data_IF_555960636168
#
_entry.id   IF_555960636168
#
_cell.length_a   1.000
_cell.length_b   1.000
_cell.length_c   1.000
_cell.angle_alpha   90.00
_cell.angle_beta   90.00
_cell.angle_gamma   90.00
#
_symmetry.space_group_name_H-M   'P 1'
#
loop_
_entity.id
_entity.type
_entity.pdbx_description
1 polymer ?
#
# COMPACT_ATOMS: atom_id res chain seq x y z
N UNK A 1 8.44 5.44 -17.19
CA UNK A 1 7.31 5.89 -16.85
C UNK A 1 6.23 5.02 -16.64
N UNK A 2 5.34 5.47 -15.87
CA UNK A 2 3.98 5.33 -16.36
C UNK A 2 3.01 5.14 -16.93
N UNK A 3 1.93 4.17 -17.43
CA UNK A 3 1.60 4.80 -18.29
C UNK A 3 -0.07 5.32 -17.24
N UNK A 4 -1.12 5.91 -18.36
CA UNK A 4 -2.33 6.21 -18.23
C UNK A 4 -3.09 5.40 -16.77
N UNK A 5 -3.48 4.04 -17.34
CA UNK A 5 -4.04 3.45 -16.77
C UNK A 5 -3.45 3.22 -15.73
N UNK A 6 -2.29 3.12 -15.25
CA UNK A 6 -1.42 2.62 -14.01
C UNK A 6 -1.50 4.13 -12.89
N UNK A 7 -1.17 5.49 -13.45
CA UNK A 7 -1.68 6.50 -12.81
C UNK A 7 -2.66 6.71 -12.47
N UNK A 8 -3.94 6.46 -13.84
CA UNK A 8 -5.44 6.46 -12.98
C UNK A 8 -5.65 5.20 -11.40
N UNK A 9 -4.74 4.14 -11.39
CA UNK A 9 -5.46 3.04 -10.62
C UNK A 9 -4.43 3.86 -9.16
N UNK A 10 -3.05 4.29 -9.65
CA UNK A 10 -2.42 4.86 -8.15
C UNK A 10 -3.33 5.78 -7.32
N UNK A 11 -3.93 6.40 -8.61
CA UNK A 11 -4.98 7.91 -7.77
C UNK A 11 -6.05 7.21 -7.12
N UNK A 12 -6.69 6.14 -7.58
CA UNK A 12 -7.78 5.57 -7.39
C UNK A 12 -8.11 4.89 -5.64
N UNK A 13 -6.42 4.64 -5.75
CA UNK A 13 -6.28 3.60 -4.69
C UNK A 13 -6.03 4.66 -3.54
N UNK A 14 -4.80 5.64 -3.58
CA UNK A 14 -4.42 6.71 -2.59
C UNK A 14 -5.67 7.67 -2.37
N UNK A 15 -6.85 8.06 -3.22
CA UNK A 15 -8.15 8.57 -2.93
C UNK A 15 -9.33 7.65 -2.04
N UNK A 16 -9.34 6.43 -2.43
CA UNK A 16 -9.79 5.45 -1.95
C UNK A 16 -9.84 4.54 -1.11
N UNK A 17 -8.65 3.92 -1.66
CA UNK A 17 -8.47 2.19 -0.67
C UNK A 17 -7.60 3.09 0.73
N UNK A 18 -7.06 3.98 0.40
CA UNK A 18 -6.28 4.11 1.70
C UNK A 18 -7.27 4.72 2.54
N UNK A 19 -8.31 5.32 2.51
CA UNK A 19 -9.12 6.02 3.18
C UNK A 19 -9.79 5.28 3.64
N UNK A 20 -10.73 3.99 3.11
CA UNK A 20 -11.53 3.01 3.38
C UNK A 20 -10.79 2.64 4.63
N UNK A 21 -9.43 2.12 4.10
CA UNK A 21 -8.47 0.82 4.64
C UNK A 21 -8.35 1.80 6.40
N UNK A 22 -7.77 2.45 6.62
CA UNK A 22 -7.47 3.41 8.10
C UNK A 22 -8.98 3.68 8.16
N UNK A 23 -9.84 4.09 7.87
CA UNK A 23 -11.69 3.97 8.17
C UNK A 23 -11.68 2.95 9.71
N UNK A 24 -11.63 1.30 8.28
CA UNK A 24 -12.21 0.32 8.91
C UNK A 24 -11.59 -0.18 10.28
N UNK A 25 -9.93 -0.17 9.66
CA UNK A 25 -8.75 0.21 11.41
C UNK A 25 -9.10 0.49 12.43
N UNK A 26 -9.60 2.08 12.07
CA UNK A 26 -9.89 2.96 13.06
C UNK A 26 -11.13 2.49 13.89
N UNK A 27 -12.22 2.07 13.32
CA UNK A 27 -13.35 1.56 13.70
C UNK A 27 -13.35 0.20 14.08
N UNK A 28 -12.23 -0.66 14.25
CA UNK A 28 -11.61 -2.07 14.90
C UNK A 28 -11.64 -2.08 15.81
N UNK A 29 -10.27 -1.25 16.04
CA UNK A 29 -9.83 -0.85 17.44
C UNK A 29 -9.06 0.97 17.29
N UNK A 30 -10.48 1.96 17.98
CA UNK A 30 -9.86 3.00 17.90
C UNK A 30 -8.47 3.45 18.64
N UNK A 31 -8.33 2.81 19.84
CA UNK A 31 -6.98 2.62 21.29
C UNK A 31 -6.14 2.65 20.42
N UNK A 32 -5.66 1.45 20.21
CA UNK A 32 -4.78 0.20 19.77
C UNK A 32 -4.40 1.77 18.04
N UNK A 33 -4.93 2.19 17.48
CA UNK A 33 -4.76 2.73 15.85
C UNK A 33 -4.18 3.99 16.61
N UNK A 34 -4.64 4.55 17.24
CA UNK A 34 -4.08 5.77 17.87
C UNK A 34 -2.88 5.79 18.52
N UNK A 35 -3.19 4.72 19.24
CA UNK A 35 -1.40 4.15 20.00
C UNK A 35 -0.34 4.12 18.96
N UNK A 36 -0.22 3.58 17.61
CA UNK A 36 -0.10 3.06 16.92
C UNK A 36 0.29 4.37 15.62
N UNK A 37 -0.20 5.57 15.83
CA UNK A 37 -0.02 7.10 15.06
C UNK A 37 -0.45 6.40 13.85
N UNK A 38 -1.66 5.01 13.57
CA UNK A 38 -2.27 4.93 12.09
C UNK A 38 -1.38 4.49 11.85
N UNK A 39 -0.59 3.55 12.16
CA UNK A 39 0.34 3.19 11.35
C UNK A 39 -0.47 1.22 10.88
N UNK A 40 -0.62 1.57 9.31
CA UNK A 40 -1.30 0.23 9.00
C UNK A 40 -0.42 -0.28 7.75
N UNK A 41 1.04 -0.35 7.91
CA UNK A 41 1.83 -0.55 6.30
C UNK A 41 1.74 -1.95 6.07
N UNK A 42 1.65 -3.19 7.32
CA UNK A 42 1.48 -4.25 6.62
C UNK A 42 0.38 -4.50 6.00
N UNK A 43 -1.11 -4.06 6.59
CA UNK A 43 -2.39 -4.02 6.22
C UNK A 43 -2.67 -3.34 4.51
N UNK A 44 -1.85 -1.99 4.60
CA UNK A 44 -2.04 -1.65 3.22
C UNK A 44 -1.00 -2.54 1.98
N UNK A 45 0.06 -2.68 2.50
CA UNK A 45 0.80 -3.87 1.51
C UNK A 45 -0.23 -5.78 1.00
N UNK A 46 -0.60 -5.96 2.52
CA UNK A 46 -1.40 -7.57 2.02
C UNK A 46 -2.59 -7.02 1.10
N UNK A 47 -3.45 -6.06 1.25
CA UNK A 47 -4.46 -5.71 0.77
C UNK A 47 -4.51 -5.07 -0.27
N UNK A 48 -3.27 -3.92 -0.65
CA UNK A 48 -2.92 -3.43 -1.66
C UNK A 48 -2.25 -4.62 -2.67
N UNK A 49 -1.56 -5.56 -2.50
CA UNK A 49 -1.33 -6.67 -3.60
C UNK A 49 -2.35 -7.20 -3.62
N UNK A 50 -3.34 -7.78 -3.18
CA UNK A 50 -4.32 -8.24 -3.81
C UNK A 50 -5.23 -7.32 -4.76
N UNK A 51 -5.69 -6.14 -4.17
CA UNK A 51 -6.13 -5.01 -5.27
C UNK A 51 -5.66 -4.95 -6.77
N UNK A 52 -3.92 -4.51 -6.56
CA UNK A 52 -3.01 -4.50 -7.70
C UNK A 52 -3.06 -5.72 -8.71
N UNK A 53 -3.54 -6.95 -8.08
CA UNK A 53 -3.37 -8.38 -9.26
C UNK A 53 -4.76 -8.43 -9.80
N UNK A 54 -5.79 -7.67 -9.25
CA UNK A 54 -6.87 -7.78 -10.15
C UNK A 54 -6.78 -6.66 -10.99
N UNK A 55 -6.49 -5.39 -10.70
CA UNK A 55 -6.63 -4.12 -11.43
C UNK A 55 -5.32 -4.13 -12.73
N UNK A 56 -4.20 -4.61 -12.65
CA UNK A 56 -3.15 -4.75 -13.25
C UNK A 56 -2.66 -6.61 -13.17
N UNK A 57 -2.96 -6.96 -14.10
CA UNK A 57 -2.85 -8.50 -13.74
C UNK A 57 -1.78 -8.50 -14.73
N UNK A 58 -1.21 -7.52 -15.21
CA UNK A 58 0.18 -7.48 -16.44
C UNK A 58 1.20 -7.48 -15.35
N UNK A 59 1.08 -7.46 -14.41
CA UNK A 59 2.46 -7.13 -13.24
C UNK A 59 2.37 -8.76 -12.43
N UNK A 60 3.29 -9.46 -11.95
CA UNK A 60 3.55 -10.15 -11.03
C UNK A 60 3.90 -9.14 -9.15
N UNK A 61 3.12 -9.45 -8.62
CA UNK A 61 2.98 -8.36 -7.73
C UNK A 61 3.50 -9.37 -6.77
N UNK A 62 4.33 -8.43 -5.54
CA UNK A 62 4.45 -8.96 -3.82
C UNK A 62 4.70 -8.14 -3.00
N UNK A 63 3.99 -8.62 -2.25
CA UNK A 63 4.50 -7.29 -0.67
C UNK A 63 5.43 -7.82 -0.11
N UNK A 64 5.98 -6.78 0.61
CA UNK A 64 7.22 -6.89 1.08
C UNK A 64 7.50 -6.32 2.28
N UNK A 65 7.94 -6.90 3.36
CA UNK A 65 8.75 -6.46 4.72
C UNK A 65 10.01 -6.01 4.81
N UNK A 66 10.19 -5.09 5.19
CA UNK A 66 11.90 -4.32 5.72
C UNK A 66 12.29 -3.48 6.87
N UNK A 67 13.53 -3.80 6.81
CA UNK A 67 14.36 -2.71 7.82
C UNK A 67 14.94 -2.04 7.18
N UNK A 68 14.27 -0.50 7.54
CA UNK A 68 15.03 0.56 6.49
C UNK A 68 15.91 1.28 7.81
N UNK A 69 16.86 2.33 7.63
CA UNK A 69 17.43 3.49 7.71
C UNK A 69 17.64 4.71 6.93
N UNK A 70 16.96 5.68 7.72
CA UNK A 70 16.75 6.83 7.33
C UNK A 70 17.28 7.97 7.91
N UNK A 71 17.40 9.41 7.51
CA UNK A 71 17.70 10.74 8.60
C UNK A 71 16.69 11.48 8.62
N UNK A 72 16.14 11.91 9.61
CA UNK A 72 15.38 12.42 10.03
C UNK A 72 15.84 13.65 10.98
N UNK A 73 15.77 15.26 10.66
CA UNK A 73 16.25 16.03 11.46
C UNK A 73 18.22 15.83 11.70
N UNK A 74 18.77 15.36 11.15
CA UNK A 74 20.25 15.10 11.53
C UNK A 74 20.47 13.55 11.76
N UNK A 75 19.17 13.31 12.18
CA UNK A 75 19.67 11.79 13.26
C UNK A 75 19.11 10.55 12.39
N UNK A 76 19.99 9.41 12.66
CA UNK A 76 19.82 7.92 11.85
C UNK A 76 18.78 7.29 12.58
N UNK A 77 17.65 7.07 11.88
CA UNK A 77 16.52 6.41 12.20
C UNK A 77 16.83 4.73 11.87
N UNK A 78 16.32 3.87 12.95
CA UNK A 78 16.03 2.53 11.77
C UNK A 78 13.99 2.23 12.08
N UNK A 79 13.85 2.03 10.97
CA UNK A 79 12.11 1.40 11.37
C UNK A 79 12.11 0.18 10.35
N UNK A 80 11.18 -0.64 10.66
CA UNK A 80 10.23 -1.49 9.87
C UNK A 80 9.33 -0.65 9.14
N UNK A 81 9.21 -1.23 7.55
CA UNK A 81 8.06 -0.79 6.69
C UNK A 81 7.27 -2.08 5.54
N UNK A 82 6.55 -2.06 5.39
CA UNK A 82 5.69 -2.72 4.35
C UNK A 82 5.70 -1.90 3.37
N UNK A 83 5.74 -2.70 1.68
CA UNK A 83 5.25 -1.84 0.57
C UNK A 83 5.19 -3.25 -0.29
N UNK A 84 4.44 -2.48 -1.52
CA UNK A 84 4.35 -3.63 -2.74
C UNK A 84 5.30 -3.43 -3.71
N UNK A 85 5.74 -4.11 -4.28
CA UNK A 85 6.42 -4.35 -6.30
C UNK A 85 5.42 -5.01 -6.77
N UNK A 86 5.45 -4.47 -8.06
CA UNK A 86 5.14 -5.40 -9.71
C UNK A 86 6.20 -5.04 -9.88
N UNK A 87 6.04 -6.65 -10.80
CA UNK A 87 7.32 -6.72 -12.04
C UNK A 87 6.14 -6.97 -13.09
N UNK A 88 7.08 -6.15 -14.20
CA UNK A 88 5.74 -6.58 -15.81
C UNK A 88 6.18 -8.00 -16.09
N UNK A 89 5.20 -8.87 -16.47
CA UNK A 89 5.81 -10.29 -16.78
C UNK A 89 6.41 -10.14 -18.59
N UNK A 90 6.61 -9.15 -18.92
CA UNK A 90 6.81 -9.37 -20.29
C UNK A 90 8.08 -8.42 -20.52
N UNK A 91 8.33 -7.03 -19.62
CA UNK A 91 8.67 -5.92 -20.05
C UNK A 91 9.46 -5.66 -18.88
N UNK A 92 11.08 -5.29 -19.20
CA UNK A 92 12.21 -4.75 -18.39
C UNK A 92 11.65 -3.63 -17.36
N UNK A 93 10.53 -3.55 -16.91
CA UNK A 93 10.17 -2.43 -15.82
C UNK A 93 9.44 -3.50 -14.81
N UNK A 94 8.89 -2.31 -13.89
CA UNK A 94 8.35 -2.15 -12.72
C UNK A 94 7.47 -1.61 -11.65
N UNK A 95 6.87 -1.38 -10.90
CA UNK A 95 5.87 -0.41 -10.19
C UNK A 95 5.99 -0.58 -8.79
N UNK A 96 6.96 0.62 -8.10
CA UNK A 96 6.97 0.46 -6.28
C UNK A 96 6.00 1.29 -5.81
N UNK A 97 5.11 0.64 -5.09
CA UNK A 97 3.65 0.98 -4.55
C UNK A 97 4.22 1.13 -3.02
N UNK A 98 3.98 2.31 -2.61
CA UNK A 98 4.20 2.75 -1.15
C UNK A 98 3.38 3.74 -0.60
N UNK A 99 2.30 3.01 -0.50
CA UNK A 99 0.62 3.93 0.13
C UNK A 99 0.47 3.95 0.98
N UNK A 100 1.42 3.66 2.20
CA UNK A 100 1.42 3.77 3.47
C UNK A 100 2.01 4.90 4.28
N UNK A 101 2.93 5.46 3.56
CA UNK A 101 3.24 6.68 4.38
C UNK A 101 2.22 7.91 5.12
N UNK A 102 3.01 8.16 6.38
CA UNK A 102 1.83 8.85 7.46
C UNK A 102 2.97 10.44 6.87
N UNK A 103 4.13 10.01 7.14
CA UNK A 103 5.21 11.26 7.22
C UNK A 103 5.54 11.15 6.29
N UNK A 104 5.71 10.93 5.19
CA UNK A 104 6.21 10.99 2.98
C UNK A 104 5.41 11.19 2.83
N UNK A 105 5.72 11.57 1.68
CA UNK A 105 4.85 11.17 -0.14
C UNK A 105 4.76 9.47 -0.18
N UNK A 106 3.88 9.28 -0.09
CA UNK A 106 2.90 8.15 -0.88
C UNK A 106 3.92 8.01 -2.47
N UNK A 107 4.01 6.97 -2.73
CA UNK A 107 4.69 6.39 -3.50
C UNK A 107 3.68 5.51 -4.62
N UNK A 108 3.17 5.82 -5.67
CA UNK A 108 3.08 4.65 -6.69
C UNK A 108 4.06 5.28 -8.36
N UNK A 109 5.08 4.70 -8.29
CA UNK A 109 6.05 5.17 -9.38
C UNK A 109 6.59 4.06 -9.92
N UNK A 110 6.77 4.30 -11.56
CA UNK A 110 7.96 3.41 -11.89
C UNK A 110 9.37 3.26 -11.79
N UNK A 111 9.64 2.15 -11.38
CA UNK A 111 10.76 1.86 -11.42
C UNK A 111 11.46 0.32 -12.05
N UNK A 112 13.18 0.14 -12.33
CA UNK A 112 13.71 -0.95 -12.57
C UNK A 112 13.39 -1.84 -11.85
N UNK A 113 14.01 -1.75 -10.48
CA UNK A 113 14.34 -2.52 -9.46
C UNK A 113 13.13 -2.61 -8.44
N UNK A 114 13.10 -3.62 -7.45
CA UNK A 114 12.38 -3.03 -6.07
C UNK A 114 13.52 -2.76 -5.23
N UNK A 115 13.22 -0.97 -5.48
CA UNK A 115 14.51 -0.02 -4.78
C UNK A 115 13.62 1.01 -4.92
N UNK A 116 13.85 2.05 -3.16
CA UNK A 116 13.55 3.48 -3.18
C UNK A 116 14.10 4.36 -4.14
N UNK A 117 13.51 5.26 -4.52
CA UNK A 117 13.87 6.24 -5.61
C UNK A 117 14.90 6.99 -4.66
N UNK A 118 16.44 6.99 -5.23
CA UNK A 118 17.78 8.19 -4.51
C UNK A 118 17.67 9.25 -4.82
N UNK A 119 16.67 9.41 -6.03
CA UNK A 119 16.70 10.85 -6.59
C UNK A 119 15.94 12.21 -6.09
N UNK A 120 14.72 11.09 -5.24
CA UNK A 120 13.64 11.67 -4.67
C UNK A 120 14.03 12.12 -3.18
N UNK A 121 13.11 13.72 -3.23
CA UNK A 121 14.03 14.66 -1.99
C UNK A 121 13.97 13.88 -0.79
N UNK A 122 12.64 13.39 -0.46
CA UNK A 122 12.24 12.94 0.44
C UNK A 122 12.79 11.19 0.98
N UNK A 123 12.87 10.32 -0.20
CA UNK A 123 13.77 9.20 0.37
C UNK A 123 15.06 9.44 -0.33
N UNK A 124 16.09 9.99 -0.43
CA UNK A 124 17.80 10.30 -1.16
C UNK A 124 18.04 9.09 0.09
N UNK A 125 18.19 9.61 1.24
CA UNK A 125 18.51 9.01 2.67
C UNK A 125 17.75 7.78 3.40
N UNK A 126 16.50 6.98 2.28
CA UNK A 126 16.36 6.15 2.48
C UNK A 126 17.33 4.61 2.45
N UNK A 127 17.64 3.93 3.02
CA UNK A 127 18.36 2.57 2.65
C UNK A 127 17.43 1.28 3.61
N UNK A 128 17.34 0.71 2.37
CA UNK A 128 17.14 -0.63 2.97
C UNK A 128 18.27 -1.86 3.02
N UNK A 129 17.87 -2.00 4.63
CA UNK A 129 18.96 -2.94 4.92
C UNK A 129 18.52 -4.64 4.57
N UNK A 130 17.12 -4.68 4.95
CA UNK A 130 17.06 -6.37 5.11
C UNK A 130 15.63 -6.25 3.99
N UNK A 131 15.18 -7.42 3.58
CA UNK A 131 13.39 -7.10 3.02
C UNK A 131 12.91 -8.75 3.14
N UNK A 132 12.05 -9.41 2.99
CA UNK A 132 11.47 -10.45 3.02
C UNK A 132 10.14 -10.47 2.35
N UNK A 133 9.70 -11.33 1.82
CA UNK A 133 8.20 -11.74 1.03
C UNK A 133 7.15 -11.78 2.15
N UNK A 134 6.13 -11.02 2.46
CA UNK A 134 5.07 -11.40 3.03
C UNK A 134 4.73 -12.73 2.30
N UNK A 135 3.98 -13.09 3.39
CA UNK A 135 3.21 -14.43 2.74
C UNK A 135 1.72 -13.59 2.74
N UNK A 136 1.10 -12.78 2.06
CA UNK A 136 -0.17 -12.67 1.60
C UNK A 136 -1.59 -12.80 1.85
N UNK A 137 -1.57 -14.90 1.10
CA UNK A 137 -2.55 -15.74 1.28
C UNK A 137 -2.56 -16.28 2.69
N UNK A 138 -1.44 -16.50 3.32
CA UNK A 138 -1.61 -16.66 4.91
C UNK A 138 -1.98 -15.35 5.56
N UNK A 139 -1.43 -14.20 5.61
CA UNK A 139 -1.77 -12.92 6.34
C UNK A 139 -3.60 -13.28 5.66
N UNK A 140 -4.28 -13.19 5.10
CA UNK A 140 -5.54 -13.10 4.52
C UNK A 140 -6.16 -14.21 5.47
N UNK A 141 -5.80 -15.88 5.46
CA UNK A 141 -6.80 -16.54 6.85
C UNK A 141 -6.51 -15.92 8.05
N UNK A 142 -5.40 -15.13 8.28
CA UNK A 142 -5.13 -14.73 9.87
C UNK A 142 -6.30 -13.43 10.35
N UNK A 143 -6.69 -13.38 11.32
CA UNK A 143 -6.70 -12.32 12.14
C UNK A 143 -6.29 -11.16 11.94
N UNK A 144 -7.20 -9.66 11.41
CA UNK A 144 -5.92 -8.70 11.36
C UNK A 144 -6.46 -8.05 12.85
N UNK A 145 -5.29 -7.32 13.05
CA UNK A 145 -4.62 -6.92 14.59
C UNK A 145 -5.59 -5.88 14.94
N UNK A 146 -6.25 -4.81 14.23
CA UNK A 146 -7.30 -4.00 14.43
C UNK A 146 -8.30 -4.52 14.98
N UNK A 147 -8.94 -5.01 13.77
CA UNK A 147 -10.04 -5.67 13.43
C UNK A 147 -11.01 -6.84 13.95
N UNK A 148 -9.80 -7.63 14.72
CA UNK A 148 -9.94 -8.82 14.61
C UNK A 148 -10.70 -10.28 14.37
N UNK A 149 -10.81 -9.25 12.63
CA UNK A 149 -11.72 -10.11 11.62
C UNK A 149 -10.87 -10.57 11.04
N UNK A 150 -11.25 -11.75 10.27
CA UNK A 150 -10.39 -12.80 9.13
C UNK A 150 -10.30 -11.67 8.13
N UNK A 151 -8.54 -11.53 7.40
CA UNK A 151 -8.32 -10.65 6.48
C UNK A 151 -8.85 -10.68 5.40
N UNK A 152 -9.54 -11.74 5.08
CA UNK A 152 -10.29 -12.22 4.12
C UNK A 152 -11.63 -11.74 3.70
N UNK A 153 -12.10 -11.77 5.02
CA UNK A 153 -13.79 -11.07 5.17
C UNK A 153 -13.38 -9.35 5.20
N UNK A 154 -12.00 -8.91 5.51
CA UNK A 154 -12.33 -7.75 6.16
C UNK A 154 -11.72 -6.91 4.56
N UNK A 155 -11.22 -7.76 3.63
CA UNK A 155 -10.50 -7.23 2.53
C UNK A 155 -12.08 -6.85 1.73
N UNK A 156 -12.50 -8.34 1.76
CA UNK A 156 -14.10 -8.17 0.99
C UNK A 156 -14.60 -6.91 1.39
N UNK A 157 -15.01 -6.60 2.44
CA UNK A 157 -15.46 -5.39 3.20
C UNK A 157 -14.90 -4.19 2.22
N UNK A 158 -13.64 -4.33 2.51
CA UNK A 158 -12.97 -3.06 1.48
C UNK A 158 -13.22 -2.96 0.50
N UNK A 159 -13.51 -3.75 -0.60
CA UNK A 159 -13.76 -4.39 -2.18
C UNK A 159 -15.17 -3.47 -2.02
N UNK A 160 -16.05 -3.82 -1.45
CA UNK A 160 -17.36 -3.94 -1.47
C UNK A 160 -17.86 -2.02 -1.50
N UNK A 161 -17.11 -1.52 -0.46
CA UNK A 161 -16.71 -0.09 -0.12
C UNK A 161 -16.18 0.92 -1.39
N UNK A 162 -15.57 0.18 -1.96
CA UNK A 162 -15.11 0.89 -2.93
C UNK A 162 -15.29 0.67 -4.35
N UNK A 163 -16.11 0.26 -4.57
CA UNK A 163 -17.13 -0.50 -5.59
C UNK A 163 -18.30 0.50 -5.35
N UNK A 164 -19.03 0.28 -4.51
CA UNK A 164 -20.20 1.29 -4.09
C UNK A 164 -19.36 3.20 -4.28
N UNK A 165 -18.72 3.30 -3.73
CA UNK A 165 -18.28 4.79 -3.76
C UNK A 165 -18.00 5.15 -5.42
N UNK A 166 -17.19 3.84 -6.44
CA UNK A 166 -17.00 4.37 -7.96
C UNK A 166 -18.78 4.45 -8.67
N UNK A 167 -19.85 3.46 -8.23
CA UNK A 167 -20.82 3.68 -8.47
C UNK A 167 -21.61 5.40 -8.59
N UNK A 168 -21.64 5.48 -7.24
CA UNK A 168 -21.83 6.66 -6.60
C UNK A 168 -20.77 8.08 -7.53
N UNK A 169 -19.79 8.15 -7.27
CA UNK A 169 -19.24 9.33 -8.28
C UNK A 169 -19.23 9.43 -9.33
N UNK A 170 -19.87 7.81 -10.41
CA UNK A 170 -20.27 7.77 -11.93
C UNK A 170 -21.62 8.37 -11.58
N UNK A 171 -22.95 8.11 -10.40
CA UNK A 171 -23.92 9.15 -10.37
C UNK A 171 -23.76 10.48 -10.45
N UNK A 172 -23.02 11.36 -9.70
CA UNK A 172 -23.01 12.17 -9.63
C UNK A 172 -22.24 13.41 -11.23
N UNK A 173 -21.45 12.61 -11.94
CA UNK A 173 -21.57 13.53 -13.46
C UNK A 173 -22.64 13.35 -14.30
N UNK A 174 -23.87 13.06 -13.99
CA UNK A 174 -25.26 13.16 -14.67
C UNK A 174 -26.08 13.79 -14.27
N UNK A 175 -25.22 14.87 -13.78
CA UNK A 175 -26.50 16.05 -12.83
C UNK A 175 -25.74 17.45 -13.92
#
# INVERSE_FOLDING_TARGET
>A
MLTEKEQAIGDYLQKTFIPFLHTELQKGNPMEYRRWGGNACRQTAIFGQVLLEEVLPEYEWTAWDGNFTDSRNGERIKYNHAWVHGKHKTERRGILVDLARLDKERLFISVKENKYPRNHPEYKNTRLLNKETLNVKEKLEEQEYYTNVKGTDLLQTIKQKMRFSLFCSMMSTFK
#
